data_IF_977036870279
#
_entry.id   IF_977036870279
#
_cell.length_a   1.000
_cell.length_b   1.000
_cell.length_c   1.000
_cell.angle_alpha   90.00
_cell.angle_beta   90.00
_cell.angle_gamma   90.00
#
_symmetry.space_group_name_H-M   'P 1'
#
loop_
_entity.id
_entity.type
_entity.pdbx_description
1 polymer ?
#
# COMPACT_ATOMS: atom_id res chain seq x y z
N UNK A 1 12.26 8.65 -5.17
CA UNK A 1 11.07 8.62 -5.88
C UNK A 1 9.73 9.16 -5.27
N UNK A 2 9.63 9.63 -3.65
CA UNK A 2 8.87 10.04 -3.17
C UNK A 2 9.74 10.66 -2.22
N UNK A 3 9.47 11.80 -1.80
CA UNK A 3 9.66 13.08 -0.78
C UNK A 3 8.86 13.37 0.07
N UNK A 4 8.80 13.23 1.39
CA UNK A 4 7.85 14.24 2.54
C UNK A 4 8.69 14.69 3.51
N UNK A 5 8.11 16.11 3.90
CA UNK A 5 9.18 17.09 4.26
C UNK A 5 7.84 17.60 5.33
N UNK A 6 8.13 17.54 6.82
CA UNK A 6 7.17 18.20 7.50
C UNK A 6 5.93 18.24 7.35
N UNK A 7 5.69 17.03 7.06
CA UNK A 7 4.30 16.85 6.48
C UNK A 7 2.83 17.05 7.82
N UNK A 8 2.08 17.70 8.16
CA UNK A 8 0.68 17.64 8.51
C UNK A 8 -0.47 17.69 8.19
N UNK A 9 -1.28 16.85 8.97
CA UNK A 9 -2.62 16.47 8.28
C UNK A 9 -3.61 16.61 9.46
N UNK A 10 -4.58 17.53 9.39
CA UNK A 10 -5.81 18.03 10.27
C UNK A 10 -7.30 17.37 10.01
N UNK A 11 -8.31 16.10 11.23
CA UNK A 11 -9.43 16.11 10.82
C UNK A 11 -9.94 17.24 11.40
N UNK A 12 -10.32 18.80 11.43
CA UNK A 12 -10.86 19.60 11.87
C UNK A 12 -9.89 19.92 12.73
N UNK A 13 -10.30 19.55 14.40
CA UNK A 13 -9.44 20.01 15.10
C UNK A 13 -7.77 19.43 15.55
N UNK A 14 -8.52 18.08 15.41
CA UNK A 14 -7.97 16.55 15.95
C UNK A 14 -6.10 17.04 14.78
N UNK A 15 -5.53 17.14 15.30
CA UNK A 15 -3.95 16.65 14.44
C UNK A 15 -3.22 14.70 14.65
N UNK A 16 -3.80 14.87 12.93
CA UNK A 16 -3.50 13.46 12.94
C UNK A 16 -1.76 13.29 12.32
N UNK A 17 -1.19 14.12 11.60
CA UNK A 17 -0.12 14.08 11.02
C UNK A 17 0.64 14.71 11.54
N UNK A 18 1.64 15.15 12.44
CA UNK A 18 2.54 15.61 12.96
C UNK A 18 3.94 15.66 12.20
N UNK A 19 4.45 16.88 11.55
CA UNK A 19 5.72 16.72 10.88
C UNK A 19 6.71 15.84 10.31
N UNK A 20 5.79 14.96 9.64
CA UNK A 20 6.06 13.43 8.89
C UNK A 20 7.12 14.08 8.06
N UNK A 21 8.68 13.25 7.94
CA UNK A 21 9.53 13.16 7.22
C UNK A 21 9.50 11.25 6.70
N UNK A 22 9.41 11.45 5.67
CA UNK A 22 9.81 10.27 4.90
C UNK A 22 10.19 10.41 3.25
N UNK A 23 11.04 9.02 3.14
CA UNK A 23 11.76 9.08 1.53
C UNK A 23 11.49 7.75 0.61
N UNK A 24 11.00 7.23 0.34
CA UNK A 24 10.98 6.06 -0.80
C UNK A 24 11.57 6.49 -1.92
N UNK A 25 12.68 5.37 -2.30
CA UNK A 25 13.64 5.19 -2.88
C UNK A 25 12.70 4.53 -4.19
N UNK A 26 13.47 4.73 -5.58
CA UNK A 26 12.50 3.82 -6.55
C UNK A 26 13.06 2.19 -6.37
N UNK A 27 11.98 1.11 -7.14
CA UNK A 27 12.47 -0.14 -6.65
C UNK A 27 11.82 -0.84 -5.17
N UNK A 28 12.52 0.20 -3.81
CA UNK A 28 12.52 -0.39 -3.07
C UNK A 28 10.90 -0.72 -2.25
N UNK A 29 11.03 -1.70 -1.15
CA UNK A 29 9.37 -1.97 -0.29
C UNK A 29 10.14 -1.15 0.80
N UNK A 30 9.36 -0.06 1.14
CA UNK A 30 9.18 0.66 2.21
C UNK A 30 8.15 0.50 3.15
N UNK A 31 8.45 0.32 4.55
CA UNK A 31 7.19 -0.07 5.34
C UNK A 31 7.29 0.65 6.55
N UNK A 32 6.13 1.94 6.97
CA UNK A 32 5.59 2.40 7.70
C UNK A 32 4.82 1.51 8.77
N UNK A 33 5.32 1.48 9.79
CA UNK A 33 4.73 0.09 10.99
C UNK A 33 4.79 1.54 12.26
N UNK A 34 3.35 0.66 13.07
CA UNK A 34 2.83 1.29 14.14
C UNK A 34 1.59 0.53 14.39
N UNK A 35 1.19 0.76 15.84
CA UNK A 35 -0.23 0.16 16.31
C UNK A 35 -1.28 1.11 15.57
N UNK A 36 -2.38 0.47 15.59
CA UNK A 36 -3.76 0.80 15.55
C UNK A 36 -3.99 2.07 16.20
N UNK A 37 -4.48 3.52 15.41
CA UNK A 37 -4.33 4.76 15.61
C UNK A 37 -2.69 5.67 15.36
N UNK A 38 -2.04 5.23 15.23
CA UNK A 38 -0.52 5.53 14.70
C UNK A 38 -0.53 6.64 13.74
N UNK A 39 -1.39 6.78 12.79
CA UNK A 39 -1.08 7.90 11.58
C UNK A 39 -1.21 7.25 10.46
N UNK A 40 -1.11 5.89 10.22
CA UNK A 40 -0.68 5.37 8.85
C UNK A 40 -1.72 5.32 7.89
N UNK A 41 -3.00 4.81 8.04
CA UNK A 41 -3.85 5.47 7.08
C UNK A 41 -4.05 6.62 6.26
N UNK A 42 -3.63 7.69 7.71
CA UNK A 42 -3.92 8.88 7.18
C UNK A 42 -2.65 9.35 5.96
N UNK A 43 -1.55 8.94 6.35
CA UNK A 43 -0.50 8.97 5.76
C UNK A 43 -0.45 8.70 4.15
N UNK A 44 -0.98 7.53 4.24
CA UNK A 44 -1.91 6.51 2.98
C UNK A 44 -2.22 7.35 1.99
N UNK A 45 -4.10 8.09 3.18
CA UNK A 45 -4.72 8.75 2.40
C UNK A 45 -4.07 10.04 1.63
N UNK A 46 -3.13 10.32 2.34
CA UNK A 46 -2.69 11.57 2.12
C UNK A 46 -2.15 11.68 0.67
N UNK A 47 -1.20 10.48 0.67
CA UNK A 47 -0.37 10.36 -0.30
C UNK A 47 -1.22 9.93 -1.87
N UNK A 48 -2.09 9.55 -1.64
CA UNK A 48 -3.35 9.15 -2.37
C UNK A 48 -3.94 10.33 -3.03
N UNK A 49 -3.53 11.16 -2.10
CA UNK A 49 -4.91 12.86 -2.96
C UNK A 49 -5.79 12.64 -2.43
N UNK A 50 -6.31 11.50 -1.50
CA UNK A 50 -7.67 11.89 -0.50
C UNK A 50 -8.14 12.63 0.46
N UNK A 51 -6.64 13.01 1.12
CA UNK A 51 -6.69 14.02 2.07
C UNK A 51 -5.92 15.27 1.35
N UNK A 52 -6.18 16.28 1.90
CA UNK A 52 -5.27 17.48 1.96
C UNK A 52 -4.35 17.43 3.20
N UNK A 53 -3.28 18.11 2.51
CA UNK A 53 -2.74 17.88 4.03
C UNK A 53 -2.24 19.44 4.60
N UNK A 54 -2.71 20.06 5.91
CA UNK A 54 -2.28 21.32 6.27
C UNK A 54 -1.21 22.12 6.27
N UNK A 55 -0.27 21.37 6.32
CA UNK A 55 1.22 21.88 5.93
C UNK A 55 2.19 21.05 5.50
N UNK A 56 3.24 21.09 4.95
CA UNK A 56 4.66 20.37 4.53
C UNK A 56 4.25 20.10 3.06
N UNK A 57 5.15 19.24 2.64
CA UNK A 57 5.71 19.20 1.35
C UNK A 57 5.71 17.69 0.91
N UNK A 58 4.76 17.21 0.12
CA UNK A 58 5.06 16.11 -0.96
C UNK A 58 5.59 15.85 -2.19
N UNK A 59 6.95 15.44 -2.33
CA UNK A 59 7.22 15.75 -3.86
C UNK A 59 6.98 14.07 -4.28
N UNK A 60 7.01 14.04 -5.38
CA UNK A 60 6.80 12.73 -6.28
C UNK A 60 7.88 12.84 -7.57
N UNK A 61 8.81 12.49 -7.81
CA UNK A 61 9.39 12.72 -8.58
C UNK A 61 10.01 13.94 -9.00
N UNK A 62 10.11 14.66 -7.99
CA UNK A 62 10.89 16.26 -7.43
C UNK A 62 9.76 17.50 -7.90
N UNK A 63 8.51 16.93 -8.06
CA UNK A 63 7.73 17.97 -8.61
C UNK A 63 6.53 17.06 -7.67
N UNK A 64 5.67 18.30 -7.04
CA UNK A 64 4.92 18.71 -5.72
C UNK A 64 3.78 17.86 -6.48
N UNK A 65 3.02 16.95 -5.52
CA UNK A 65 2.51 15.67 -5.42
C UNK A 65 0.70 16.43 -6.20
N UNK A 66 -0.02 16.24 -6.71
CA UNK A 66 -1.53 16.63 -7.07
C UNK A 66 -2.17 16.56 -5.58
N UNK A 67 -3.02 17.29 -5.27
CA UNK A 67 -4.10 17.56 -4.49
C UNK A 67 -5.35 16.26 -5.25
N UNK A 68 -5.64 16.04 -5.93
CA UNK A 68 -6.70 15.63 -6.60
C UNK A 68 -6.74 14.03 -6.62
N UNK A 69 -7.30 12.68 -6.16
CA UNK A 69 -6.73 11.59 -5.76
C UNK A 69 -6.81 10.84 -7.48
N UNK A 70 -7.32 11.41 -8.74
CA UNK A 70 -7.26 11.08 -10.06
C UNK A 70 -6.73 11.58 -10.76
N UNK A 71 -6.04 12.82 -10.75
CA UNK A 71 -4.45 13.15 -10.63
C UNK A 71 -3.39 12.31 -10.53
N UNK A 72 -3.33 12.40 -9.29
CA UNK A 72 -2.31 11.26 -8.23
C UNK A 72 -2.70 9.64 -8.76
N UNK A 73 -3.33 9.22 -9.03
CA UNK A 73 -3.59 8.04 -9.93
C UNK A 73 -3.43 7.93 -11.72
N UNK A 74 -3.79 9.45 -12.16
CA UNK A 74 -3.14 9.97 -13.19
C UNK A 74 -0.87 9.39 -13.36
N UNK A 75 -0.71 9.80 -12.45
CA UNK A 75 1.14 9.86 -12.28
C UNK A 75 1.86 8.83 -11.64
N UNK A 76 0.99 7.44 -11.85
CA UNK A 76 1.22 5.99 -11.57
C UNK A 76 1.34 5.88 -9.94
N UNK A 77 0.27 6.73 -8.88
CA UNK A 77 -0.03 6.50 -7.58
C UNK A 77 -0.76 5.62 -7.61
N UNK A 78 -1.11 4.47 -6.79
CA UNK A 78 -2.20 3.89 -6.84
C UNK A 78 -2.32 3.16 -5.16
N UNK A 79 -3.15 3.18 -4.01
CA UNK A 79 -3.43 2.79 -3.44
C UNK A 79 -4.57 1.94 -2.85
N UNK A 80 -4.33 0.26 -2.69
CA UNK A 80 -4.67 -0.20 -1.87
C UNK A 80 -5.12 -0.19 -0.62
N UNK A 81 -6.84 0.05 -0.17
CA UNK A 81 -6.71 0.51 0.97
C UNK A 81 -7.13 -0.37 2.20
N UNK A 82 -6.98 0.12 3.10
CA UNK A 82 -7.78 -1.11 4.50
C UNK A 82 -8.98 -1.62 3.88
N UNK A 83 -9.18 -2.79 4.53
CA UNK A 83 -10.95 -3.70 4.30
C UNK A 83 -11.19 -3.70 2.26
N UNK A 84 -10.03 -3.94 1.58
CA UNK A 84 -10.03 -3.77 0.65
C UNK A 84 -11.16 -3.37 -0.54
N UNK A 85 -12.44 -2.49 -0.44
CA UNK A 85 -13.16 -1.83 -0.92
C UNK A 85 -13.37 -2.51 -2.53
N UNK A 86 -13.46 -3.81 -2.46
CA UNK A 86 -14.25 -4.63 -3.55
C UNK A 86 -15.27 -3.73 -4.05
N UNK A 87 -15.51 -3.76 -5.05
CA UNK A 87 -17.08 -3.82 -5.61
C UNK A 87 -17.31 -5.37 -5.48
N UNK A 88 -18.49 -5.58 -4.53
CA UNK A 88 -18.77 -6.92 -3.88
C UNK A 88 -19.63 -7.80 -5.30
N UNK A 89 -20.93 -6.85 -6.07
CA UNK A 89 -21.75 -7.03 -6.99
C UNK A 89 -21.49 -6.95 -8.26
N UNK A 90 -19.82 -6.88 -8.22
CA UNK A 90 -18.86 -7.21 -9.84
C UNK A 90 -17.84 -8.69 -9.80
N UNK A 91 -17.99 -8.96 -10.51
CA UNK A 91 -17.20 -10.48 -10.46
C UNK A 91 -15.76 -9.95 -10.39
N UNK A 92 -14.74 -11.24 -10.26
CA UNK A 92 -13.15 -10.61 -9.99
C UNK A 92 -13.06 -10.04 -11.49
N UNK A 93 -13.10 -10.29 -12.80
CA UNK A 93 -13.03 -9.94 -13.89
C UNK A 93 -13.11 -8.85 -14.05
N UNK A 94 -14.71 -8.60 -13.52
CA UNK A 94 -15.36 -7.14 -13.75
C UNK A 94 -13.88 -5.80 -12.42
N UNK A 95 -13.80 -6.83 -11.36
CA UNK A 95 -13.19 -5.66 -10.35
C UNK A 95 -12.04 -5.48 -11.04
N UNK A 96 -11.38 -6.59 -11.90
CA UNK A 96 -9.59 -5.78 -11.97
C UNK A 96 -9.74 -5.27 -13.56
N UNK A 97 -11.10 -5.15 -14.27
CA UNK A 97 -11.08 -3.98 -15.12
C UNK A 97 -11.52 -2.65 -14.60
N UNK A 98 -12.11 -2.50 -13.56
CA UNK A 98 -12.02 -1.48 -13.01
C UNK A 98 -10.70 -0.28 -12.54
N UNK A 99 -9.67 -1.70 -12.19
CA UNK A 99 -8.23 -1.02 -11.69
C UNK A 99 -8.01 -0.50 -13.31
N UNK A 100 -7.93 -0.69 -14.56
CA UNK A 100 -7.77 -0.33 -15.65
C UNK A 100 -8.77 0.97 -15.92
N UNK A 101 -9.43 1.24 -15.57
CA UNK A 101 -10.39 2.47 -15.91
C UNK A 101 -9.93 3.57 -16.62
N UNK A 102 -8.80 4.22 -16.16
CA UNK A 102 -8.34 5.29 -17.06
C UNK A 102 -7.65 5.23 -18.34
N UNK A 103 -7.43 3.77 -18.48
CA UNK A 103 -6.53 3.08 -19.52
C UNK A 103 -7.10 2.95 -20.91
N UNK A 104 -6.34 3.11 -21.86
CA UNK A 104 -7.15 2.90 -22.98
C UNK A 104 -6.20 2.09 -24.38
N UNK A 105 -5.02 1.54 -23.54
CA UNK A 105 -4.25 0.33 -24.07
C UNK A 105 -4.64 -0.87 -24.14
N UNK A 106 -6.16 -0.99 -24.69
CA UNK A 106 -6.78 -2.36 -24.64
C UNK A 106 -5.95 -3.66 -24.58
N UNK A 107 -4.69 -3.95 -25.47
CA UNK A 107 -3.89 -4.83 -25.70
C UNK A 107 -2.95 -5.13 -24.29
N UNK A 108 -2.58 -4.28 -24.11
CA UNK A 108 -1.63 -4.12 -22.90
C UNK A 108 -2.73 -4.73 -21.63
N UNK A 109 -3.99 -4.28 -21.27
CA UNK A 109 -4.94 -4.63 -20.29
C UNK A 109 -4.98 -6.21 -20.55
N UNK A 110 -5.36 -6.70 -21.46
CA UNK A 110 -5.69 -7.97 -21.62
C UNK A 110 -4.53 -9.24 -21.29
N UNK A 111 -3.16 -8.47 -21.53
CA UNK A 111 -1.81 -8.74 -21.26
C UNK A 111 -1.70 -8.76 -19.43
N UNK A 112 -1.97 -7.92 -19.09
CA UNK A 112 -1.76 -7.50 -17.54
C UNK A 112 -2.99 -8.28 -17.14
N UNK A 113 -4.15 -8.84 -17.50
CA UNK A 113 -5.08 -9.93 -16.84
C UNK A 113 -4.46 -10.86 -16.52
N UNK A 114 -3.78 -11.37 -17.63
CA UNK A 114 -3.15 -12.62 -17.70
C UNK A 114 -1.47 -12.53 -16.83
N UNK A 115 -0.69 -11.83 -16.87
CA UNK A 115 -0.22 -11.54 -15.37
C UNK A 115 -0.75 -11.42 -14.07
N UNK A 116 -1.79 -10.79 -13.88
CA UNK A 116 -2.50 -10.86 -12.43
C UNK A 116 -2.96 -12.60 -11.97
N UNK A 117 -3.29 -13.82 -13.67
CA UNK A 117 -3.43 -14.90 -13.19
C UNK A 117 -2.29 -15.86 -12.97
N UNK A 118 -1.30 -15.57 -13.30
CA UNK A 118 -0.15 -15.78 -12.65
C UNK A 118 0.52 -15.80 -11.55
N UNK A 119 0.53 -14.18 -11.23
CA UNK A 119 0.89 -13.92 -9.99
C UNK A 119 -0.50 -13.99 -8.54
N UNK A 120 -1.29 -14.54 -9.22
CA UNK A 120 -2.61 -14.66 -8.21
C UNK A 120 -3.34 -16.06 -9.05
N UNK A 121 -3.20 -17.09 -8.95
CA UNK A 121 -3.79 -18.39 -9.49
C UNK A 121 -5.07 -18.39 -9.57
N UNK A 122 -5.49 -18.13 -8.41
CA UNK A 122 -6.91 -18.24 -7.83
C UNK A 122 -7.96 -17.49 -8.60
N UNK A 123 -7.29 -16.51 -8.97
CA UNK A 123 -8.12 -15.11 -9.92
C UNK A 123 -9.08 -15.99 -11.43
N UNK A 124 -7.82 -16.78 -11.86
CA UNK A 124 -8.21 -17.17 -12.93
C UNK A 124 -9.24 -18.32 -13.04
N UNK A 125 -9.50 -19.26 -11.91
CA UNK A 125 -10.31 -20.14 -11.70
C UNK A 125 -11.58 -19.35 -10.95
N UNK A 126 -11.89 -17.81 -10.50
CA UNK A 126 -12.68 -17.37 -10.14
C UNK A 126 -13.47 -16.04 -10.77
N UNK A 127 -12.79 -15.97 -11.96
CA UNK A 127 -13.32 -15.06 -13.07
C UNK A 127 -14.59 -14.38 -12.87
N UNK A 128 -15.76 -15.39 -13.08
CA UNK A 128 -16.70 -14.83 -13.08
C UNK A 128 -17.59 -15.09 -11.75
N UNK A 129 -16.73 -15.48 -10.92
CA UNK A 129 -17.35 -15.56 -9.46
C UNK A 129 -17.84 -13.80 -8.70
N UNK A 130 -18.47 -13.53 -8.06
CA UNK A 130 -19.13 -12.11 -7.93
C UNK A 130 -17.77 -12.10 -6.46
N UNK A 131 -17.28 -11.10 -6.53
CA UNK A 131 -16.06 -10.61 -5.39
C UNK A 131 -16.40 -10.66 -4.11
N UNK A 132 -17.78 -10.28 -4.04
CA UNK A 132 -18.26 -10.18 -2.38
C UNK A 132 -18.41 -11.70 -1.73
N UNK A 133 -18.73 -12.70 -2.37
CA UNK A 133 -18.26 -13.78 -1.91
C UNK A 133 -17.07 -15.01 -2.04
N UNK A 134 -15.92 -14.26 -2.34
CA UNK A 134 -14.63 -14.46 -1.98
C UNK A 134 -14.68 -14.94 -0.84
N UNK A 135 -13.15 -15.67 -0.13
CA UNK A 135 -12.88 -15.40 1.49
C UNK A 135 -12.10 -14.28 1.42
N UNK A 136 -11.62 -13.76 2.50
CA UNK A 136 -11.08 -12.67 3.04
C UNK A 136 -9.84 -12.56 2.33
N UNK A 137 -8.67 -13.55 2.28
CA UNK A 137 -7.50 -13.50 1.89
C UNK A 137 -7.71 -13.36 -0.01
N UNK A 138 -8.51 -13.98 -0.58
CA UNK A 138 -9.15 -14.32 -1.69
C UNK A 138 -9.23 -12.83 -2.34
N UNK A 139 -10.29 -11.67 -1.31
CA UNK A 139 -10.50 -10.67 -1.85
C UNK A 139 -9.48 -9.48 -2.02
N UNK A 140 -8.68 -10.27 -0.93
CA UNK A 140 -7.44 -9.27 -0.69
C UNK A 140 -6.02 -9.04 -1.84
N UNK A 141 -6.27 -10.38 -2.57
CA UNK A 141 -5.61 -10.41 -3.65
C UNK A 141 -6.22 -10.16 -4.75
N UNK A 142 -7.07 -9.92 -5.02
CA UNK A 142 -8.37 -9.37 -5.86
C UNK A 142 -7.94 -7.51 -5.81
N UNK A 143 -7.84 -7.45 -4.81
CA UNK A 143 -7.71 -5.49 -4.40
C UNK A 143 -6.40 -4.93 -4.85
N UNK A 144 -5.15 -5.91 -4.57
CA UNK A 144 -4.24 -5.76 -4.97
C UNK A 144 -3.38 -5.66 -6.42
N UNK A 145 -4.52 -6.67 -7.13
CA UNK A 145 -4.30 -7.41 -8.53
C UNK A 145 -5.02 -6.24 -9.13
N UNK A 146 -6.47 -5.68 -8.57
CA UNK A 146 -7.17 -4.05 -8.99
C UNK A 146 -6.15 -3.30 -9.12
N UNK A 147 -5.56 -2.99 -7.86
CA UNK A 147 -4.60 -1.39 -7.99
C UNK A 147 -3.47 -1.80 -9.26
N UNK A 148 -2.62 -3.08 -9.57
CA UNK A 148 -1.65 -3.09 -10.41
C UNK A 148 -2.30 -3.11 -11.51
N UNK A 149 -3.73 -3.32 -12.20
CA UNK A 149 -4.27 -3.03 -13.25
C UNK A 149 -4.11 -2.04 -14.09
N UNK A 150 -3.66 -0.70 -12.73
CA UNK A 150 -3.86 0.81 -13.26
C UNK A 150 -2.31 0.84 -13.52
N UNK A 151 -1.52 0.01 -13.83
CA UNK A 151 0.27 0.15 -14.15
C UNK A 151 0.47 1.39 -13.10
N UNK A 152 0.48 0.85 -12.15
CA UNK A 152 1.39 2.34 -11.19
C UNK A 152 2.97 1.79 -11.37
N UNK A 153 3.85 3.19 -10.38
CA UNK A 153 5.01 3.22 -10.52
C UNK A 153 5.64 3.20 -8.99
N UNK A 154 4.54 3.62 -8.52
CA UNK A 154 4.53 3.21 -6.55
C UNK A 154 3.19 2.89 -6.15
N UNK A 155 3.09 1.74 -5.40
CA UNK A 155 1.92 0.97 -5.36
C UNK A 155 2.09 1.29 -3.35
N UNK A 156 0.93 2.02 -2.93
CA UNK A 156 0.75 2.12 -1.29
C UNK A 156 -0.40 0.97 -0.84
N UNK A 157 0.18 0.26 -0.05
CA UNK A 157 -0.75 -0.94 0.47
C UNK A 157 -0.76 -0.47 1.95
N UNK A 158 -2.22 -0.16 2.30
CA UNK A 158 -2.27 -0.20 3.76
C UNK A 158 -3.19 -0.93 4.83
N UNK A 159 -2.48 -1.38 5.49
CA UNK A 159 -2.56 -2.75 6.08
C UNK A 159 -3.06 -4.16 5.51
N UNK A 160 -2.66 -4.28 4.29
CA UNK A 160 -2.71 -5.66 4.08
C UNK A 160 -3.20 -6.94 3.81
N UNK A 161 -2.39 -7.19 5.71
CA UNK A 161 -2.54 -8.47 6.18
C UNK A 161 -3.68 -8.40 7.22
N UNK A 162 -4.66 -7.50 7.42
CA UNK A 162 -5.15 -7.05 8.42
C UNK A 162 -6.88 -8.41 8.19
N UNK A 163 -6.72 -8.87 9.42
CA UNK A 163 -8.05 -9.59 9.41
C UNK A 163 -7.88 -11.26 8.53
N UNK A 164 -6.61 -11.46 7.84
CA UNK A 164 -6.14 -12.71 7.32
C UNK A 164 -5.67 -13.79 8.09
N UNK A 165 -6.16 -15.15 7.85
CA UNK A 165 -5.12 -16.62 8.04
C UNK A 165 -4.27 -16.55 7.97
N UNK A 166 -3.55 -16.78 8.91
CA UNK A 166 -1.91 -16.92 8.65
C UNK A 166 -1.16 -17.59 7.49
N UNK A 167 -1.35 -18.53 7.20
CA UNK A 167 -1.15 -19.08 5.74
C UNK A 167 -1.63 -17.91 4.53
N UNK A 168 -2.40 -16.51 4.56
CA UNK A 168 -2.87 -15.76 3.76
C UNK A 168 -2.09 -14.80 3.48
N UNK A 169 -1.39 -14.38 4.68
CA UNK A 169 -0.90 -13.89 5.10
C UNK A 169 0.42 -14.00 4.77
N UNK A 170 1.17 -14.71 4.86
CA UNK A 170 2.74 -15.34 3.84
C UNK A 170 2.27 -15.56 2.71
N UNK A 171 1.20 -15.84 2.13
CA UNK A 171 1.13 -15.60 0.49
C UNK A 171 1.11 -14.38 0.31
N UNK A 172 0.49 -13.49 0.81
CA UNK A 172 0.21 -11.90 0.61
C UNK A 172 1.64 -11.29 0.21
N UNK A 173 2.36 -11.82 1.30
CA UNK A 173 3.91 -10.90 1.70
C UNK A 173 5.08 -11.77 0.69
N UNK A 174 4.48 -13.01 -0.27
CA UNK A 174 5.38 -13.61 -1.22
C UNK A 174 5.11 -12.83 -2.05
N UNK A 175 3.60 -13.00 -2.75
CA UNK A 175 3.32 -11.87 -3.19
C UNK A 175 3.89 -10.43 -3.91
N UNK A 176 3.84 -9.86 -3.05
CA UNK A 176 4.28 -8.56 -2.45
C UNK A 176 5.84 -8.39 -2.78
N UNK A 177 6.37 -9.19 -2.16
CA UNK A 177 7.84 -9.19 -2.76
C UNK A 177 8.21 -9.85 -4.27
N UNK A 178 7.69 -10.49 -4.48
CA UNK A 178 7.69 -10.84 -6.07
C UNK A 178 6.80 -9.80 -6.97
N UNK A 179 5.94 -8.89 -6.56
CA UNK A 179 5.45 -7.56 -7.58
C UNK A 179 6.84 -6.82 -7.12
N UNK A 180 7.52 -6.90 -6.12
CA UNK A 180 8.74 -5.70 -5.79
C UNK A 180 9.87 -6.17 -7.19
N UNK A 181 10.21 -7.23 -7.02
CA UNK A 181 11.48 -7.96 -7.43
C UNK A 181 11.08 -7.69 -9.35
N UNK A 182 9.97 -7.53 -10.04
CA UNK A 182 9.61 -6.69 -11.05
C UNK A 182 9.74 -5.72 -11.35
N UNK A 183 10.46 -4.49 -10.26
CA UNK A 183 10.67 -3.31 -10.29
C UNK A 183 9.45 -2.35 -9.78
N UNK A 184 8.93 -2.97 -8.83
CA UNK A 184 7.35 -2.09 -8.58
C UNK A 184 7.90 -1.41 -7.09
N UNK A 185 7.90 0.08 -6.99
CA UNK A 185 8.38 0.32 -5.75
C UNK A 185 6.81 0.26 -4.69
N UNK A 186 6.97 0.21 -3.56
CA UNK A 186 5.84 -0.59 -2.69
C UNK A 186 6.18 0.32 -1.38
N UNK A 187 4.88 1.37 -0.85
CA UNK A 187 4.83 1.76 0.46
C UNK A 187 4.08 0.65 1.08
N UNK A 188 4.59 -0.03 2.27
CA UNK A 188 3.65 -0.70 3.03
C UNK A 188 3.64 0.00 4.66
N UNK A 189 2.07 0.29 4.52
CA UNK A 189 2.12 0.35 6.32
C UNK A 189 1.21 -1.11 6.81
N UNK A 190 1.72 -1.29 8.08
CA UNK A 190 1.53 -2.29 8.78
C UNK A 190 1.51 -2.43 10.22
N UNK A 191 0.71 -3.36 10.77
CA UNK A 191 0.63 -3.51 11.91
C UNK A 191 1.56 -4.61 12.47
N UNK A 192 1.67 -5.88 11.32
CA UNK A 192 2.65 -6.80 12.12
C UNK A 192 3.81 -6.12 12.01
N UNK A 193 4.64 -5.43 12.90
CA UNK A 193 5.82 -5.27 12.14
C UNK A 193 6.98 -5.97 11.95
N UNK A 194 7.05 -7.42 12.67
CA UNK A 194 7.99 -8.21 12.08
C UNK A 194 7.90 -8.59 10.59
N UNK A 195 6.70 -8.89 10.21
CA UNK A 195 7.09 -9.50 8.73
C UNK A 195 7.13 -8.21 7.99
N UNK A 196 6.62 -6.40 8.05
CA UNK A 196 6.86 -5.55 7.54
C UNK A 196 8.41 -5.25 7.28
N UNK A 197 8.88 -5.27 8.86
CA UNK A 197 10.36 -5.00 9.02
C UNK A 197 11.27 -6.41 7.89
N UNK A 198 11.05 -7.53 8.24
CA UNK A 198 11.76 -8.92 7.35
C UNK A 198 11.72 -8.25 5.94
N UNK A 199 10.71 -7.72 4.94
CA UNK A 199 10.62 -7.62 3.90
C UNK A 199 11.35 -5.93 3.33
N UNK A 200 11.50 -5.25 4.51
CA UNK A 200 11.53 -3.60 3.73
C UNK A 200 12.99 -3.72 3.37
N UNK A 201 13.25 -2.65 2.50
CA UNK A 201 14.82 -1.86 2.20
C UNK A 201 15.00 -1.14 3.70
N UNK A 202 14.08 -0.25 3.64
CA UNK A 202 13.60 0.85 4.62
C UNK A 202 12.50 0.87 5.67
N UNK A 203 12.44 1.24 6.51
CA UNK A 203 11.24 1.18 7.44
C UNK A 203 11.44 2.74 8.43
N UNK A 204 9.95 2.23 8.72
CA UNK A 204 9.96 4.17 9.60
C UNK A 204 8.95 3.72 10.88
N UNK A 205 9.38 3.51 12.07
CA UNK A 205 8.04 3.38 13.07
C UNK A 205 7.72 4.60 13.52
N UNK A 206 5.98 4.78 13.11
CA UNK A 206 4.87 5.90 13.45
C UNK A 206 4.17 5.65 15.01
N UNK A 207 4.64 6.45 15.64
CA UNK A 207 3.19 6.77 16.82
C UNK A 207 3.15 8.19 16.90
N UNK A 208 1.43 8.16 17.22
CA UNK A 208 0.48 9.57 17.49
C UNK A 208 1.07 10.24 16.06
N UNK A 209 0.38 10.01 15.24
CA UNK A 209 1.06 10.42 13.95
C UNK A 209 2.52 11.15 13.82
N UNK A 210 3.58 10.74 14.34
CA UNK A 210 4.92 10.94 14.23
C UNK A 210 5.63 9.97 13.92
N UNK A 211 6.74 10.08 13.32
CA UNK A 211 8.13 9.01 12.73
C UNK A 211 8.79 9.30 14.32
N UNK A 212 8.98 8.24 14.68
CA UNK A 212 9.95 8.06 16.23
C UNK A 212 11.23 7.29 15.75
N UNK A 213 11.06 6.38 14.95
CA UNK A 213 12.58 5.18 14.50
C UNK A 213 12.27 5.71 13.31
N UNK A 214 13.23 5.60 12.24
CA UNK A 214 13.85 5.09 11.18
C UNK A 214 15.08 4.28 10.37
N UNK A 215 15.33 3.65 9.54
CA UNK A 215 16.20 3.11 9.32
C UNK A 215 16.03 1.52 8.31
N UNK A 216 17.10 0.83 7.89
CA UNK A 216 16.53 -0.14 7.38
C UNK A 216 15.43 -1.34 7.93
N UNK A 217 15.56 -1.74 7.19
CA UNK A 217 14.20 -3.37 8.18
C UNK A 217 14.96 -3.88 8.74
N UNK A 218 16.05 -4.63 8.44
CA UNK A 218 17.18 -5.26 9.12
C UNK A 218 17.89 -4.67 10.57
N UNK A 219 17.57 -3.58 10.30
CA UNK A 219 18.16 -2.72 11.33
C UNK A 219 17.32 -2.62 12.63
N UNK A 220 15.95 -2.16 12.59
CA UNK A 220 15.04 -2.01 13.14
C UNK A 220 14.36 -3.37 13.47
N UNK A 221 14.98 -4.14 13.01
CA UNK A 221 14.45 -6.06 13.56
C UNK A 221 15.48 -6.21 14.67
N UNK A 222 16.41 -5.69 14.35
CA UNK A 222 17.82 -5.88 16.04
C UNK A 222 17.14 -5.02 16.71
N UNK A 223 16.78 -3.46 16.93
CA UNK A 223 16.76 -2.34 17.65
C UNK A 223 16.29 -2.62 18.69
N UNK A 224 16.20 -2.87 20.12
CA UNK A 224 16.03 -3.20 21.40
C UNK A 224 14.49 -2.24 21.66
N UNK A 225 14.55 -1.25 20.94
CA UNK A 225 13.67 -0.55 21.43
C UNK A 225 12.26 -0.60 20.68
N UNK A 226 12.30 -1.01 19.29
CA UNK A 226 11.72 -1.61 18.10
C UNK A 226 11.03 -3.23 18.67
N UNK A 227 12.20 -3.92 19.01
CA UNK A 227 11.91 -5.72 19.64
C UNK A 227 10.73 -4.90 21.04
N UNK A 228 11.17 -4.54 21.67
CA UNK A 228 10.21 -4.35 22.97
C UNK A 228 9.09 -4.33 23.03
N UNK A 229 8.92 -2.73 22.26
CA UNK A 229 7.23 -1.98 22.22
C UNK A 229 6.35 -2.78 20.88
N UNK A 230 7.15 -3.20 19.74
CA UNK A 230 6.02 -3.30 18.72
C UNK A 230 6.53 -4.93 18.04
N UNK A 231 7.53 -5.68 18.99
CA UNK A 231 7.75 -7.56 18.18
C UNK A 231 7.55 -8.31 19.66
N UNK A 232 7.20 -8.05 20.78
CA UNK A 232 6.81 -8.68 21.70
C UNK A 232 8.04 -9.52 22.32
N UNK A 233 8.97 -9.15 21.95
CA UNK A 233 10.22 -9.78 22.09
C UNK A 233 11.46 -8.96 22.97
#
# INVERSE_FOLDING_TARGET
>A
MLEIKKLNVKYGQIHALHDVNLTVASGHIVSVVGANGAGKTTLMMTLAGLLTPSSGEVLYEGTALPKEAYKVLGRGICLVPERRRLYANLTVKENLLMGAYLRIDKACIQSDMERMYTLFPIMEQRLKQYAGTLSGGEQQMVAIARGLMSRPRLLLLDEPSLGLAPIMVENMFKAIREINCQGMTILLAEQNAFQALEMSDDAFVMETGRIIVSGTGKALLNDPVVKKAYLGI
#
